data_IF_292918692777
#
_entry.id   IF_292918692777
#
_cell.length_a   1.000
_cell.length_b   1.000
_cell.length_c   1.000
_cell.angle_alpha   90.00
_cell.angle_beta   90.00
_cell.angle_gamma   90.00
#
_symmetry.space_group_name_H-M   'P 1'
#
loop_
_entity.id
_entity.type
_entity.pdbx_description
1 polymer ?
#
# COMPACT_ATOMS: atom_id res chain seq x y z
N UNK A 1 -19.31 -23.73 31.35
CA UNK A 1 -18.22 -23.54 32.08
C UNK A 1 -17.15 -23.34 31.26
N UNK A 2 -16.25 -22.45 31.15
CA UNK A 2 -14.63 -22.30 30.44
C UNK A 2 -14.84 -21.47 29.20
N UNK A 3 -15.13 -20.63 29.39
CA UNK A 3 -14.65 -19.51 27.64
C UNK A 3 -13.08 -19.90 27.78
N UNK A 4 -12.72 -20.01 26.32
CA UNK A 4 -11.63 -19.49 25.61
C UNK A 4 -11.35 -18.10 25.14
N UNK A 5 -11.34 -17.12 24.96
CA UNK A 5 -11.27 -15.79 24.22
C UNK A 5 -10.24 -15.61 24.25
N UNK A 6 -9.57 -15.53 22.65
CA UNK A 6 -8.00 -15.61 22.31
C UNK A 6 -8.25 -15.67 20.87
N UNK A 7 -8.36 -13.71 20.10
CA UNK A 7 -8.47 -14.05 18.91
C UNK A 7 -8.36 -12.60 18.84
N UNK A 8 -7.99 -11.34 19.57
CA UNK A 8 -8.68 -10.09 19.06
C UNK A 8 -7.32 -9.31 19.03
N UNK A 9 -5.98 -10.28 19.27
CA UNK A 9 -4.90 -9.31 19.14
C UNK A 9 -4.25 -9.18 17.61
N UNK A 10 -4.17 -10.22 17.29
CA UNK A 10 -3.20 -10.72 15.71
C UNK A 10 -4.09 -10.42 15.11
N UNK A 11 -5.56 -9.91 14.90
CA UNK A 11 -6.19 -9.09 13.84
C UNK A 11 -6.37 -7.54 13.76
N UNK A 12 -5.78 -7.24 15.18
CA UNK A 12 -6.10 -6.09 15.24
C UNK A 12 -4.69 -5.26 14.40
N UNK A 13 -3.42 -5.78 14.71
CA UNK A 13 -2.27 -5.98 14.24
C UNK A 13 -1.88 -5.79 12.98
N UNK A 14 -2.66 -7.01 12.15
CA UNK A 14 -2.77 -7.21 10.71
C UNK A 14 -3.44 -6.11 10.18
N UNK A 15 -4.76 -5.72 10.78
CA UNK A 15 -5.74 -4.38 10.31
C UNK A 15 -4.44 -3.15 9.80
N UNK A 16 -3.80 -2.95 11.18
CA UNK A 16 -2.90 -1.72 11.09
C UNK A 16 -1.65 -1.99 10.15
N UNK A 17 -1.22 -2.90 9.89
CA UNK A 17 -0.30 -3.34 9.42
C UNK A 17 -0.73 -2.85 7.44
N UNK A 18 -2.09 -3.55 7.50
CA UNK A 18 -2.77 -3.52 6.27
C UNK A 18 -2.93 -1.58 5.76
N UNK A 19 -3.50 -0.92 6.96
CA UNK A 19 -3.82 0.24 6.56
C UNK A 19 -2.16 1.09 6.46
N UNK A 20 -1.19 0.73 7.50
CA UNK A 20 0.20 1.15 7.02
C UNK A 20 0.65 1.25 5.54
N UNK A 21 0.66 -0.34 5.05
CA UNK A 21 0.60 -0.80 3.32
C UNK A 21 0.00 0.19 2.36
N UNK A 22 -1.33 0.32 2.63
CA UNK A 22 -1.99 0.80 1.78
C UNK A 22 -1.59 2.38 2.13
N UNK A 23 -1.43 3.05 2.94
CA UNK A 23 -0.66 4.54 3.13
C UNK A 23 0.36 4.82 2.51
N UNK A 24 1.42 3.52 2.41
CA UNK A 24 3.07 3.49 1.85
C UNK A 24 2.80 3.30 0.72
N UNK A 25 1.88 2.42 -0.30
CA UNK A 25 1.26 2.16 -1.54
C UNK A 25 0.85 3.52 -2.44
N UNK A 26 0.14 4.34 -1.82
CA UNK A 26 -0.69 5.37 -2.26
C UNK A 26 -0.07 6.60 -1.99
N UNK A 27 0.48 6.78 -1.05
CA UNK A 27 0.82 8.14 -0.37
C UNK A 27 2.28 8.11 -0.63
N UNK A 28 2.69 7.08 -0.16
CA UNK A 28 4.84 7.41 0.40
C UNK A 28 5.23 7.67 -1.31
N UNK A 29 5.90 8.43 -1.62
CA UNK A 29 6.33 8.93 -2.64
C UNK A 29 7.76 9.49 -2.48
N UNK A 30 8.65 9.17 -3.80
CA UNK A 30 10.14 9.42 -4.40
C UNK A 30 9.89 10.01 -5.47
N UNK A 31 10.51 11.50 -5.63
CA UNK A 31 10.02 12.27 -6.43
C UNK A 31 8.70 11.96 -7.04
N UNK A 32 7.87 11.85 -8.27
CA UNK A 32 6.61 11.87 -8.74
C UNK A 32 6.35 10.33 -8.80
N UNK A 33 7.03 9.63 -8.22
CA UNK A 33 6.75 8.18 -8.38
C UNK A 33 6.21 7.15 -7.33
N UNK A 34 5.50 6.12 -7.08
CA UNK A 34 5.79 5.15 -5.67
C UNK A 34 6.86 5.19 -5.16
N UNK A 35 7.48 5.15 -3.89
CA UNK A 35 8.08 4.74 -3.20
C UNK A 35 8.59 3.02 -3.50
N UNK A 36 7.94 2.27 -3.16
CA UNK A 36 8.54 1.29 -3.53
C UNK A 36 8.16 0.43 -5.33
N UNK A 37 9.59 0.27 -5.27
CA UNK A 37 9.94 -0.06 -6.69
C UNK A 37 9.17 -0.84 -7.36
N UNK A 38 8.63 -2.27 -6.87
CA UNK A 38 7.76 -2.82 -7.34
C UNK A 38 6.62 -2.17 -7.68
N UNK A 39 6.12 -1.67 -7.27
CA UNK A 39 4.90 -0.53 -7.28
C UNK A 39 4.62 0.37 -8.45
N UNK A 40 5.91 0.94 -8.38
CA UNK A 40 6.33 1.58 -9.24
C UNK A 40 6.91 1.26 -10.71
N UNK A 41 6.75 0.06 -10.82
CA UNK A 41 7.23 -0.89 -12.10
C UNK A 41 5.48 -1.25 -12.71
N UNK A 42 4.89 -1.78 -11.99
CA UNK A 42 3.75 -2.14 -12.25
C UNK A 42 2.71 -0.90 -12.69
N UNK A 43 2.84 0.36 -12.07
CA UNK A 43 1.84 1.60 -11.67
C UNK A 43 2.21 2.33 -12.80
N UNK A 44 3.56 2.17 -13.25
CA UNK A 44 4.30 2.81 -14.86
C UNK A 44 3.67 1.93 -15.72
N UNK A 45 3.67 0.95 -15.65
CA UNK A 45 2.74 0.12 -16.87
C UNK A 45 1.75 0.01 -16.96
N UNK A 46 0.87 0.45 -16.57
CA UNK A 46 -0.28 1.05 -16.06
C UNK A 46 -1.35 0.04 -15.23
N UNK A 47 -0.83 -0.95 -14.51
CA UNK A 47 -1.78 -1.13 -13.77
C UNK A 47 -2.22 -0.53 -12.08
N UNK A 48 -3.33 -1.18 -11.40
CA UNK A 48 -4.12 -0.33 -10.42
C UNK A 48 -3.64 -1.57 -9.13
N UNK A 49 -3.41 -0.91 -8.02
CA UNK A 49 -3.52 -1.82 -6.84
C UNK A 49 -4.76 -2.62 -6.70
N UNK A 50 -4.56 -3.76 -7.05
CA UNK A 50 -6.39 -4.53 -6.76
C UNK A 50 -6.54 -4.64 -5.60
N UNK A 51 -5.42 -5.46 -4.47
CA UNK A 51 -6.03 -5.96 -3.17
C UNK A 51 -4.52 -5.87 -2.66
N UNK A 52 -4.62 -5.79 -1.22
CA UNK A 52 -3.54 -6.32 -0.08
C UNK A 52 -3.91 -7.22 0.45
N UNK A 53 -2.90 -8.51 0.75
CA UNK A 53 -3.21 -9.36 1.21
C UNK A 53 -2.21 -9.78 2.28
N UNK A 54 -2.78 -9.64 4.18
CA UNK A 54 -2.24 -10.28 5.08
C UNK A 54 -1.77 -11.90 5.47
N UNK A 55 -0.33 -12.19 5.62
CA UNK A 55 0.27 -13.33 5.62
C UNK A 55 0.39 -13.94 4.31
N UNK A 56 0.15 -13.97 3.14
CA UNK A 56 0.42 -14.05 1.84
C UNK A 56 1.70 -15.05 1.50
N UNK A 57 2.80 -14.36 1.96
CA UNK A 57 4.14 -14.73 1.98
C UNK A 57 5.14 -14.91 3.79
N UNK A 58 4.74 -16.09 4.00
CA UNK A 58 4.85 -16.16 5.83
C UNK A 58 6.38 -16.73 5.96
N UNK A 59 7.66 -16.78 4.53
CA UNK A 59 8.81 -17.39 4.63
C UNK A 59 9.71 -16.03 5.51
N UNK A 60 10.57 -16.73 5.72
CA UNK A 60 11.45 -15.53 6.45
C UNK A 60 11.85 -14.35 5.77
N UNK A 61 11.96 -14.64 4.19
CA UNK A 61 12.05 -13.33 3.48
C UNK A 61 10.70 -12.51 3.48
N UNK A 62 9.31 -12.84 3.05
CA UNK A 62 8.53 -12.32 3.05
C UNK A 62 8.18 -11.39 4.70
N UNK A 63 8.62 -11.91 5.49
CA UNK A 63 7.87 -11.04 6.81
C UNK A 63 9.48 -10.22 7.17
N UNK A 64 10.26 -10.03 6.72
CA UNK A 64 11.69 -9.38 6.56
C UNK A 64 10.93 -7.98 5.59
N UNK A 65 10.99 -8.85 4.45
CA UNK A 65 10.40 -7.21 3.80
C UNK A 65 9.16 -6.87 3.41
N UNK A 66 8.51 -7.10 4.01
CA UNK A 66 6.76 -6.85 3.79
C UNK A 66 5.98 -6.81 5.04
N UNK A 67 6.45 -7.89 6.09
CA UNK A 67 5.60 -8.38 7.35
C UNK A 67 4.86 -9.47 6.47
N UNK A 68 4.94 -10.06 5.73
CA UNK A 68 4.36 -11.18 5.14
C UNK A 68 3.10 -10.87 4.29
N UNK A 69 3.32 -9.27 3.70
CA UNK A 69 2.12 -8.53 2.99
C UNK A 69 2.35 -8.98 1.60
N UNK A 70 1.15 -9.28 0.72
CA UNK A 70 1.76 -9.48 -0.97
C UNK A 70 0.53 -8.53 -1.57
N UNK A 71 0.42 -8.16 -2.71
CA UNK A 71 -0.12 -7.11 -3.24
C UNK A 71 -0.82 -7.79 -4.17
N UNK A 72 -1.28 -7.42 -5.00
CA UNK A 72 -2.10 -8.15 -6.37
C UNK A 72 -2.47 -6.47 -7.32
N UNK A 73 -1.34 -6.30 -7.93
CA UNK A 73 -1.16 -5.76 -9.39
C UNK A 73 -2.49 -6.29 -10.40
N UNK A 74 -3.64 -5.01 -10.80
CA UNK A 74 -4.94 -5.39 -12.20
C UNK A 74 -4.62 -4.51 -13.04
N UNK A 75 -4.52 -5.12 -14.58
CA UNK A 75 -4.19 -4.41 -15.69
C UNK A 75 -5.41 -4.73 -16.59
N UNK A 76 -6.23 -3.76 -16.44
CA UNK A 76 -7.72 -3.66 -17.13
C UNK A 76 -7.59 -3.46 -18.53
N UNK A 77 -7.25 -4.11 -19.89
CA UNK A 77 -7.01 -3.25 -21.20
C UNK A 77 -7.30 -2.07 -21.13
N UNK A 78 -8.83 -1.62 -21.09
CA UNK A 78 -9.55 -0.44 -20.86
C UNK A 78 -9.25 0.70 -20.87
N UNK A 79 -8.37 0.36 -19.37
CA UNK A 79 -7.63 1.75 -18.47
C UNK A 79 -6.12 1.77 -18.43
N UNK A 80 -5.63 0.92 -19.46
CA UNK A 80 -3.71 0.92 -19.06
C UNK A 80 -3.64 2.32 -19.32
N UNK A 81 -3.61 2.65 -20.76
CA UNK A 81 -3.15 3.84 -20.89
C UNK A 81 -3.93 4.89 -20.28
N UNK A 82 -4.96 5.13 -19.38
CA UNK A 82 -5.45 6.00 -18.67
C UNK A 82 -4.29 5.83 -17.45
N UNK A 83 -4.47 4.96 -16.77
CA UNK A 83 -3.89 4.52 -15.07
C UNK A 83 -2.73 5.09 -15.75
N UNK A 84 -1.37 4.80 -16.92
CA UNK A 84 -0.08 5.38 -17.25
C UNK A 84 -0.22 6.35 -17.38
N UNK A 85 -0.88 6.95 -18.39
CA UNK A 85 -0.90 8.65 -18.16
C UNK A 85 -0.75 9.41 -16.98
N UNK A 86 -2.19 9.06 -16.03
CA UNK A 86 -2.49 9.38 -14.83
C UNK A 86 -1.08 9.29 -14.05
N UNK A 87 -0.14 8.33 -13.63
CA UNK A 87 0.90 7.70 -13.08
C UNK A 87 2.27 8.29 -13.53
N UNK A 88 2.67 8.70 -14.62
CA UNK A 88 3.49 9.63 -14.99
C UNK A 88 3.74 11.07 -15.34
N UNK A 89 2.46 11.36 -15.44
CA UNK A 89 2.00 12.68 -15.67
C UNK A 89 1.98 13.22 -13.88
N UNK A 90 1.61 12.59 -13.49
CA UNK A 90 1.14 13.30 -11.87
C UNK A 90 1.20 12.27 -10.62
N UNK A 91 1.75 11.16 -11.02
CA UNK A 91 2.21 10.00 -9.72
C UNK A 91 1.36 9.17 -9.48
N UNK A 92 0.00 10.28 -10.07
CA UNK A 92 -1.93 9.44 -9.91
C UNK A 92 -1.64 7.34 -9.36
N UNK A 93 -1.92 7.13 -8.55
CA UNK A 93 -2.11 5.49 -8.51
C UNK A 93 -3.58 5.35 -8.02
N UNK A 94 -3.77 4.43 -9.25
CA UNK A 94 -5.30 3.65 -9.58
C UNK A 94 -5.32 2.38 -8.44
N UNK A 95 -6.46 2.44 -7.72
CA UNK A 95 -6.37 1.25 -6.68
C UNK A 95 -7.84 1.19 -6.45
N UNK A 96 -8.29 -0.07 -6.12
CA UNK A 96 -9.59 -0.27 -5.94
C UNK A 96 -9.87 0.38 -4.55
N UNK A 97 -11.44 0.42 -4.49
CA UNK A 97 -11.96 0.87 -3.42
C UNK A 97 -11.76 0.17 -2.25
N UNK A 98 -11.55 -1.32 -1.95
CA UNK A 98 -11.08 -1.56 -0.75
C UNK A 98 -9.87 -1.96 -0.22
N UNK A 99 -9.12 -0.93 -1.62
CA UNK A 99 -7.42 -0.50 -0.37
C UNK A 99 -7.57 1.01 -0.32
N UNK A 100 -8.19 1.15 -1.49
CA UNK A 100 -7.82 3.28 -0.71
C UNK A 100 -9.12 3.23 -0.04
N UNK A 101 -9.90 2.78 0.77
CA UNK A 101 -11.09 2.57 1.74
C UNK A 101 -9.80 2.41 3.09
N UNK A 102 -8.96 1.36 3.47
CA UNK A 102 -8.08 1.73 4.16
C UNK A 102 -7.15 2.68 4.28
N UNK A 103 -7.19 3.67 3.57
CA UNK A 103 -6.62 5.12 4.09
C UNK A 103 -8.00 5.83 4.78
N UNK A 104 -7.91 5.99 5.40
CA UNK A 104 -8.79 6.70 6.59
C UNK A 104 -9.08 8.06 6.06
N UNK A 105 -10.30 8.43 6.33
CA UNK A 105 -9.58 10.40 6.47
C UNK A 105 -9.11 11.01 7.67
N UNK A 106 -8.17 11.11 7.53
CA UNK A 106 -6.91 11.78 8.46
C UNK A 106 -7.25 10.80 9.57
N UNK A 107 -5.86 10.34 9.88
CA UNK A 107 -4.94 9.89 11.25
C UNK A 107 -4.72 11.27 12.14
N UNK A 108 -4.83 10.78 13.49
CA UNK A 108 -4.68 12.31 14.32
C UNK A 108 -2.77 13.00 14.65
N UNK A 109 -2.21 12.00 13.72
CA UNK A 109 -0.42 11.99 13.82
C UNK A 109 -0.40 12.82 12.42
N UNK A 110 -1.42 13.24 11.69
CA UNK A 110 -0.93 13.72 10.21
C UNK A 110 -0.16 12.93 9.57
N UNK A 111 -0.24 13.30 7.91
CA UNK A 111 0.78 12.30 7.27
C UNK A 111 1.99 12.21 8.14
N UNK A 112 2.42 10.73 7.74
CA UNK A 112 3.58 10.32 8.23
C UNK A 112 4.16 10.43 6.59
N UNK A 113 4.51 11.55 6.20
CA UNK A 113 5.02 11.54 5.10
C UNK A 113 7.03 11.64 5.75
N UNK A 114 7.62 11.21 5.60
CA UNK A 114 9.27 10.72 5.57
C UNK A 114 9.38 12.61 5.50
N UNK A 115 10.58 13.39 6.31
CA UNK A 115 10.96 14.72 6.79
C UNK A 115 11.42 14.71 4.99
N UNK A 116 11.22 16.00 4.55
CA UNK A 116 10.96 16.69 3.54
C UNK A 116 13.29 16.86 3.38
N UNK A 117 13.53 15.96 2.22
CA UNK A 117 15.12 16.37 2.44
C UNK A 117 15.87 16.89 1.53
N UNK A 118 15.05 18.43 1.45
CA UNK A 118 15.45 19.79 1.75
C UNK A 118 15.54 20.22 3.25
N UNK A 119 15.37 19.50 4.15
CA UNK A 119 15.33 20.21 5.49
C UNK A 119 16.98 19.69 6.13
N UNK A 120 17.39 19.24 5.75
CA UNK A 120 18.76 18.59 5.80
C UNK A 120 19.98 19.90 5.26
N UNK A 121 19.91 20.52 4.57
CA UNK A 121 21.02 21.58 4.36
C UNK A 121 20.85 22.77 5.12
#
# INVERSE_FOLDING_TARGET
>A
DSSAGGGGGGDAVASSLLRLCAVYLLCAKHRQGALDPVAAFHLRNGASLAALHWGANPSARGLRESAGIMVNYRYQLDQIETNHSAYVAHGHVAAAVSVSSLVGRESPHGPILAPDPRSAL
#
